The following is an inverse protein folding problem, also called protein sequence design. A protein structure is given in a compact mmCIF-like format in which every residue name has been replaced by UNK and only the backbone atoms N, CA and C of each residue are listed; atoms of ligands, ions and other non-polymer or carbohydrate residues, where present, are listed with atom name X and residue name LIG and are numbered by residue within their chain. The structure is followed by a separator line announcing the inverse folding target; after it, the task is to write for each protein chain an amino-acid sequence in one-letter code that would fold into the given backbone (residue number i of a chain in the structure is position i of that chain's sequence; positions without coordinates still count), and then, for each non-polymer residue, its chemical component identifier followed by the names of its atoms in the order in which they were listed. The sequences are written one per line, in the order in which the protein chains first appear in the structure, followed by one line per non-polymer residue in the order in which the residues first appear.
data_IF_540542277290
#
_entry.id   IF_540542277290
#
_cell.length_a   1.000
_cell.length_b   1.000
_cell.length_c   1.000
_cell.angle_alpha   90.00
_cell.angle_beta   90.00
_cell.angle_gamma   90.00
#
_symmetry.space_group_name_H-M   'P 1'
#
loop_
_entity.id
_entity.type
_entity.pdbx_description
1 polymer ?
#
# COMPACT_ATOMS: atom_id res chain seq x y z
N UNK A 1 -16.10 -7.17 10.52
CA UNK A 1 -14.72 -7.16 10.54
C UNK A 1 -14.28 -5.70 10.25
N UNK A 2 -13.70 -5.17 11.11
CA UNK A 2 -13.02 -3.76 11.26
C UNK A 2 -13.14 -3.47 9.94
N UNK A 3 -12.98 -2.67 9.95
CA UNK A 3 -12.68 -1.99 8.49
C UNK A 3 -11.25 -0.99 8.70
N UNK A 4 -9.98 -1.07 8.29
CA UNK A 4 -9.15 -0.22 8.24
C UNK A 4 -8.94 0.69 7.45
N UNK A 5 -9.17 2.11 8.02
CA UNK A 5 -9.33 3.14 6.91
C UNK A 5 -7.31 3.43 7.35
N UNK A 6 -6.92 3.39 5.76
CA UNK A 6 -5.89 3.74 5.79
C UNK A 6 -5.92 5.68 5.03
N UNK A 7 -4.84 6.04 5.69
CA UNK A 7 -4.75 7.52 5.26
C UNK A 7 -3.31 7.51 4.81
N UNK A 8 -2.73 9.17 4.27
CA UNK A 8 -1.40 9.86 4.44
C UNK A 8 -0.41 9.29 5.80
N UNK A 9 0.43 9.03 5.42
CA UNK A 9 1.39 8.60 6.77
C UNK A 9 1.28 7.04 7.22
N UNK A 10 0.32 6.97 7.13
CA UNK A 10 0.62 5.04 7.15
C UNK A 10 1.77 4.16 6.45
N UNK A 11 1.93 3.37 7.17
CA UNK A 11 2.67 2.73 6.67
C UNK A 11 2.41 0.63 6.15
N UNK A 12 2.36 0.51 4.85
CA UNK A 12 1.85 -0.52 4.71
C UNK A 12 2.59 -1.36 3.90
N UNK A 13 2.60 -2.70 4.15
CA UNK A 13 3.16 -3.89 3.60
C UNK A 13 2.54 -4.57 2.35
N UNK A 14 3.03 -4.32 1.16
CA UNK A 14 2.41 -4.34 0.05
C UNK A 14 2.99 -5.60 -0.70
N UNK A 15 2.17 -6.97 -0.67
CA UNK A 15 2.27 -8.17 -1.17
C UNK A 15 1.41 -8.60 -1.71
N UNK A 16 1.53 -10.03 -2.00
CA UNK A 16 1.14 -10.79 -3.25
C UNK A 16 -0.75 -10.38 -2.89
N UNK A 17 -0.81 -10.63 -1.68
CA UNK A 17 -2.34 -10.52 -1.60
C UNK A 17 -2.93 -9.70 -1.55
N UNK A 18 -2.09 -7.88 -1.69
CA UNK A 18 -2.84 -6.96 -2.38
C UNK A 18 -2.44 -6.88 -3.82
N UNK A 19 -1.82 -7.41 -4.51
CA UNK A 19 -1.83 -7.84 -5.95
C UNK A 19 -0.65 -9.00 -6.21
N UNK A 20 -0.73 -9.35 -6.76
CA UNK A 20 -0.06 -10.73 -7.81
C UNK A 20 1.35 -9.96 -8.34
N UNK A 21 1.44 -9.01 -8.50
CA UNK A 21 2.10 -7.52 -9.32
C UNK A 21 3.31 -7.95 -7.98
N UNK A 22 3.35 -7.89 -6.89
CA UNK A 22 3.84 -7.76 -5.73
C UNK A 22 4.35 -8.84 -4.85
N UNK A 23 3.97 -10.33 -6.08
CA UNK A 23 5.26 -11.29 -5.08
C UNK A 23 6.48 -11.58 -4.86
N UNK A 24 6.89 -12.33 -4.04
CA UNK A 24 8.02 -12.72 -3.88
C UNK A 24 8.99 -11.41 -3.95
N UNK A 25 10.40 -11.40 -4.17
CA UNK A 25 11.40 -9.90 -3.97
C UNK A 25 10.50 -8.57 -4.55
N UNK A 26 9.13 -8.92 -5.01
CA UNK A 26 8.65 -7.28 -5.44
C UNK A 26 8.09 -7.04 -4.44
N UNK A 27 7.49 -7.55 -3.35
CA UNK A 27 7.55 -7.15 -1.94
C UNK A 27 7.74 -5.82 -1.47
N UNK A 28 7.49 -4.68 -0.85
CA UNK A 28 7.24 -3.81 -0.41
C UNK A 28 6.59 -3.10 0.78
N UNK A 29 7.54 -1.56 1.25
CA UNK A 29 6.85 -1.33 2.53
C UNK A 29 6.62 -0.18 1.73
N UNK A 30 5.36 0.46 1.79
CA UNK A 30 4.99 1.90 1.23
C UNK A 30 4.66 2.75 2.31
N UNK A 31 5.35 3.80 1.98
CA UNK A 31 4.20 5.12 2.96
C UNK A 31 3.58 5.51 1.99
N UNK A 32 2.07 5.74 2.51
CA UNK A 32 0.77 6.63 2.00
C UNK A 32 1.08 8.20 1.95
N UNK A 33 0.67 8.58 1.19
CA UNK A 33 0.94 9.84 0.87
C UNK A 33 -0.56 10.56 0.04
N UNK A 34 -1.42 10.00 -0.51
CA UNK A 34 -2.95 9.85 -0.86
C UNK A 34 -3.39 8.41 -1.06
N UNK A 35 -4.60 8.33 -0.76
CA UNK A 35 -5.51 7.48 -1.05
C UNK A 35 -6.69 8.00 -1.63
N UNK A 36 -6.52 7.59 -3.46
CA UNK A 36 -7.73 7.77 -4.53
C UNK A 36 -8.85 7.70 -3.66
N UNK A 37 -9.74 8.69 -3.66
CA UNK A 37 -11.06 8.35 -2.98
C UNK A 37 -11.89 7.96 -4.32
N UNK A 38 -12.15 7.75 -5.44
CA UNK A 38 -13.00 6.61 -6.50
C UNK A 38 -12.62 5.27 -6.59
N UNK A 39 -13.94 4.52 -6.12
CA UNK A 39 -13.91 3.23 -6.09
C UNK A 39 -13.82 2.55 -7.57
N UNK A 40 -13.10 2.23 -8.19
CA UNK A 40 -12.98 1.67 -9.90
C UNK A 40 -13.26 0.24 -10.08
N UNK A 41 -13.34 -0.57 -8.97
CA UNK A 41 -13.53 -2.19 -8.53
C UNK A 41 -13.78 -2.14 -7.11
N UNK A 42 -14.89 -3.12 -6.64
CA UNK A 42 -14.62 -3.28 -5.28
C UNK A 42 -13.62 -3.95 -4.53
N UNK A 43 -13.40 -3.15 -3.44
CA UNK A 43 -12.06 -3.85 -2.46
C UNK A 43 -11.06 -3.17 -3.37
N UNK A 44 -11.01 -2.64 -4.54
CA UNK A 44 -9.58 -1.96 -5.17
C UNK A 44 -9.43 -0.57 -4.74
N UNK A 45 -8.22 -0.27 -4.60
CA UNK A 45 -8.13 1.13 -4.71
C UNK A 45 -6.50 1.49 -5.20
N UNK A 46 -6.64 3.06 -5.73
CA UNK A 46 -5.39 3.60 -6.05
C UNK A 46 -4.80 4.41 -4.63
N UNK A 47 -3.87 3.99 -5.03
CA UNK A 47 -2.45 4.81 -3.75
C UNK A 47 -1.34 5.30 -4.08
N UNK A 48 -1.35 6.58 -4.06
CA UNK A 48 0.00 7.01 -4.32
C UNK A 48 1.01 6.75 -2.64
N UNK A 49 2.55 6.32 -2.88
CA UNK A 49 3.39 6.61 -1.88
C UNK A 49 4.82 6.51 -2.14
N UNK A 50 5.34 6.84 -0.76
CA UNK A 50 6.91 6.28 -1.02
C UNK A 50 6.94 5.04 -0.73
N UNK A 51 8.12 4.68 -1.99
CA UNK A 51 8.43 3.47 -1.18
C UNK A 51 9.56 2.91 -0.30
N UNK A 52 9.34 2.16 0.78
CA UNK A 52 10.69 2.34 1.69
C UNK A 52 11.20 1.52 1.96
N UNK A 53 12.89 2.18 1.95
CA UNK A 53 14.59 1.56 2.14
C UNK A 53 14.38 0.43 3.47
N UNK A 54 15.63 0.22 3.77
CA UNK A 54 15.34 -0.87 5.13
C UNK A 54 15.60 0.33 5.68
N UNK A 55 16.17 1.32 5.87
CA UNK A 55 16.46 2.48 6.89
C UNK A 55 15.17 3.09 7.40
N UNK A 56 13.86 2.64 6.15
CA UNK A 56 12.80 3.89 6.14
C UNK A 56 13.00 5.15 5.74
N UNK A 57 13.95 5.42 4.84
CA UNK A 57 14.09 6.37 3.89
C UNK A 57 13.25 6.54 2.75
N UNK A 58 12.38 7.22 2.15
CA UNK A 58 11.77 7.40 0.68
C UNK A 58 12.57 6.90 -0.40
N UNK A 59 12.89 6.40 -0.85
CA UNK A 59 13.75 5.62 -1.97
C UNK A 59 12.96 6.48 -3.90
N UNK A 60 11.80 5.61 -4.02
CA UNK A 60 10.86 5.75 -5.23
C UNK A 60 9.70 6.27 -4.79
N UNK A 61 8.43 7.25 -5.31
CA UNK A 61 7.54 7.49 -5.37
C UNK A 61 6.89 6.70 -6.54
N UNK A 62 5.53 6.35 -5.68
CA UNK A 62 4.85 5.03 -6.67
C UNK A 62 3.04 5.53 -6.44
N UNK A 63 2.87 5.22 -7.84
CA UNK A 63 1.26 4.66 -7.61
C UNK A 63 0.75 3.56 -8.25
N UNK A 64 0.07 2.92 -7.48
CA UNK A 64 -0.05 1.83 -7.42
C UNK A 64 -1.68 1.17 -7.09
N UNK A 65 -2.24 0.08 -7.80
CA UNK A 65 -3.67 0.15 -8.24
C UNK A 65 -3.68 -1.46 -7.10
N UNK A 66 -4.48 -1.69 -6.04
CA UNK A 66 -4.25 -3.31 -5.01
C UNK A 66 -5.59 -3.22 -4.52
N UNK A 67 -5.60 -4.47 -3.63
CA UNK A 67 -6.64 -5.15 -2.59
C UNK A 67 -6.40 -4.47 -1.33
N UNK A 68 -7.30 -3.43 -1.22
CA UNK A 68 -7.52 -3.36 0.73
C UNK A 68 -7.10 -4.01 1.23
N UNK A 69 -8.01 -5.03 1.24
CA UNK A 69 -7.73 -6.44 2.15
C UNK A 69 -6.03 -7.00 2.30
N UNK A 70 -6.19 -7.20 1.56
CA UNK A 70 -4.60 -7.46 0.91
C UNK A 70 -3.29 -6.57 1.65
N UNK A 71 -3.54 -5.48 1.73
CA UNK A 71 -2.55 -4.68 2.76
C UNK A 71 -2.47 -4.89 3.82
N UNK A 72 -1.25 -5.10 4.36
CA UNK A 72 -0.97 -5.15 6.17
C UNK A 72 -0.28 -3.93 6.65
N UNK A 73 -0.86 -3.42 7.32
CA UNK A 73 -0.34 -1.77 8.35
C UNK A 73 0.58 -2.26 9.12
N UNK A 74 1.76 -1.89 9.01
CA UNK A 74 2.97 -1.80 10.11
C UNK A 74 2.10 -0.86 11.17
N UNK A 75 2.21 -1.78 12.31
CA UNK A 75 2.02 -1.18 13.75
C UNK A 75 3.76 -0.05 14.23
N UNK A 76 3.04 0.94 14.64
CA UNK A 76 3.82 1.89 15.15
C UNK A 76 3.76 1.62 16.43
#
# INVERSE_FOLDING_TARGET
MTQVVLRPGDIVHVGPEASVQFSGDRALNLRIIRVDPRITYDGWMWIDGYVLGPAGNALQRRRIFVRRDGLRPERV
#
